data_IF_920689294762
#
_entry.id   IF_920689294762
#
_cell.length_a   1.000
_cell.length_b   1.000
_cell.length_c   1.000
_cell.angle_alpha   90.00
_cell.angle_beta   90.00
_cell.angle_gamma   90.00
#
_symmetry.space_group_name_H-M   'P 1'
#
loop_
_entity.id
_entity.type
_entity.pdbx_description
1 polymer ?
#
# COMPACT_ATOMS: atom_id res chain seq x y z
N UNK A 1 24.15 -29.38 -12.14
CA UNK A 1 23.49 -29.97 -12.15
C UNK A 1 23.36 -29.90 -12.80
N UNK A 2 23.54 -29.08 -12.72
CA UNK A 2 22.66 -29.84 -13.28
C UNK A 2 22.05 -29.39 -12.69
N UNK A 3 22.21 -29.51 -12.91
CA UNK A 3 21.36 -28.87 -12.70
C UNK A 3 21.04 -28.55 -12.37
N UNK A 4 21.16 -27.80 -12.69
CA UNK A 4 20.95 -27.71 -12.61
C UNK A 4 20.83 -26.99 -12.77
N UNK A 5 21.29 -26.97 -13.46
CA UNK A 5 21.45 -26.55 -14.10
C UNK A 5 20.23 -26.71 -14.77
N UNK A 6 20.21 -27.02 -14.90
CA UNK A 6 19.38 -27.01 -15.61
C UNK A 6 18.48 -26.43 -14.89
N UNK A 7 18.38 -26.64 -14.21
CA UNK A 7 17.34 -25.74 -13.36
C UNK A 7 17.46 -24.83 -13.22
N UNK A 8 18.07 -24.41 -13.60
CA UNK A 8 18.17 -22.74 -13.45
C UNK A 8 17.99 -22.55 -14.56
N UNK A 9 17.69 -22.90 -15.30
CA UNK A 9 17.92 -23.10 -15.98
C UNK A 9 16.80 -22.74 -16.11
N UNK A 10 16.12 -23.16 -16.04
CA UNK A 10 15.18 -23.48 -16.25
C UNK A 10 14.43 -22.57 -15.98
N UNK A 11 14.83 -21.82 -15.32
CA UNK A 11 13.80 -20.58 -14.57
C UNK A 11 13.97 -19.98 -15.37
N UNK A 12 14.86 -19.73 -15.75
CA UNK A 12 15.03 -18.48 -16.37
C UNK A 12 14.28 -18.87 -17.30
N UNK A 13 14.11 -19.76 -18.09
CA UNK A 13 13.55 -19.84 -19.26
C UNK A 13 12.07 -19.54 -18.61
N UNK A 14 11.86 -19.15 -17.53
CA UNK A 14 10.75 -19.58 -17.36
C UNK A 14 10.18 -18.33 -17.47
N UNK A 15 11.04 -17.91 -17.42
CA UNK A 15 10.91 -16.75 -17.77
C UNK A 15 9.77 -16.04 -18.84
N UNK A 16 10.89 -16.42 -19.32
CA UNK A 16 10.16 -15.75 -20.11
C UNK A 16 9.12 -16.11 -20.98
N UNK A 17 8.71 -16.69 -20.69
CA UNK A 17 7.82 -16.99 -21.38
C UNK A 17 6.93 -16.57 -21.12
N UNK A 18 7.07 -16.54 -21.46
CA UNK A 18 5.89 -16.57 -21.01
C UNK A 18 5.55 -16.17 -21.06
N UNK A 19 5.96 -15.43 -21.41
CA UNK A 19 5.15 -15.06 -22.23
C UNK A 19 4.16 -15.10 -22.12
N UNK A 20 4.32 -14.84 -22.28
CA UNK A 20 3.65 -15.12 -22.64
C UNK A 20 3.05 -14.65 -22.39
N UNK A 21 2.81 -14.71 -22.65
CA UNK A 21 2.10 -15.42 -22.42
C UNK A 21 1.25 -14.86 -22.25
N UNK A 22 1.28 -14.61 -22.77
CA UNK A 22 0.09 -14.44 -22.27
C UNK A 22 -0.45 -14.15 -21.78
N UNK A 23 -1.01 -14.97 -21.60
CA UNK A 23 -1.52 -14.53 -20.78
C UNK A 23 -1.53 -14.64 -19.34
N UNK A 24 -0.50 -14.25 -19.51
CA UNK A 24 0.38 -14.43 -18.22
C UNK A 24 0.10 -13.36 -18.12
N UNK A 25 -0.73 -12.38 -18.78
CA UNK A 25 -0.75 -10.67 -18.42
C UNK A 25 -2.52 -11.02 -17.00
N UNK A 26 -3.01 -11.80 -16.91
CA UNK A 26 -4.10 -11.72 -16.38
C UNK A 26 -3.61 -12.27 -15.03
N UNK A 27 -2.31 -12.30 -14.89
CA UNK A 27 -1.53 -12.39 -13.20
C UNK A 27 -1.43 -11.42 -13.08
N UNK A 28 -1.22 -10.53 -13.79
CA UNK A 28 -0.79 -8.91 -13.06
C UNK A 28 -1.68 -7.67 -13.50
N UNK A 29 -3.03 -8.31 -13.43
CA UNK A 29 -4.11 -7.36 -13.62
C UNK A 29 -4.66 -6.94 -12.27
N UNK A 30 -3.98 -6.96 -11.57
CA UNK A 30 -4.49 -5.61 -9.89
C UNK A 30 -5.02 -4.74 -10.04
N UNK A 31 -5.93 -4.31 -9.01
CA UNK A 31 -6.87 -3.03 -9.39
C UNK A 31 -5.35 -2.22 -9.03
N UNK A 32 -5.55 -0.76 -10.10
CA UNK A 32 -4.24 0.00 -9.80
C UNK A 32 -4.57 0.80 -8.28
N UNK A 33 -3.64 1.03 -7.66
CA UNK A 33 -4.03 1.70 -6.67
C UNK A 33 -2.86 3.25 -6.02
N UNK A 34 -2.13 3.35 -7.35
CA UNK A 34 -1.79 4.58 -7.64
C UNK A 34 -2.85 5.92 -7.09
N UNK A 35 -2.47 6.96 -6.70
CA UNK A 35 -2.77 8.06 -5.97
C UNK A 35 -3.31 8.52 -5.00
N UNK A 36 -4.01 9.31 -4.05
CA UNK A 36 -4.37 9.46 -3.10
C UNK A 36 -5.43 8.66 -2.34
N UNK A 37 -5.29 8.24 -1.18
CA UNK A 37 -6.37 7.42 -0.67
C UNK A 37 -6.21 7.78 0.84
N UNK A 38 -7.15 8.22 1.86
CA UNK A 38 -7.40 9.16 3.16
C UNK A 38 -8.07 8.08 3.66
N UNK A 39 -8.08 8.73 5.28
CA UNK A 39 -9.16 8.20 6.32
C UNK A 39 -9.41 9.66 6.94
N UNK A 40 -10.65 9.50 7.34
CA UNK A 40 -10.77 11.38 8.08
C UNK A 40 -11.78 10.59 9.65
N UNK A 41 -11.02 10.52 10.28
CA UNK A 41 -11.87 10.50 11.75
C UNK A 41 -11.68 11.50 12.88
N UNK A 42 -13.32 12.41 13.25
CA UNK A 42 -13.02 13.33 13.61
C UNK A 42 -14.49 13.04 14.91
N UNK A 43 -13.79 13.63 15.96
CA UNK A 43 -14.79 13.49 17.22
C UNK A 43 -14.93 15.14 17.54
N UNK A 44 -16.14 15.27 17.32
CA UNK A 44 -16.69 16.27 17.92
C UNK A 44 -16.76 16.28 19.74
N UNK A 45 -16.48 17.33 20.18
CA UNK A 45 -16.70 17.34 21.83
C UNK A 45 -17.38 18.65 21.95
N UNK A 46 -17.80 18.74 23.21
CA UNK A 46 -18.32 20.11 23.70
C UNK A 46 -16.90 20.72 24.08
N UNK A 47 -16.17 20.66 24.80
CA UNK A 47 -14.52 21.59 25.28
C UNK A 47 -13.81 20.43 24.04
N UNK A 48 -13.58 19.81 23.59
CA UNK A 48 -12.29 19.46 22.95
C UNK A 48 -13.22 19.02 21.67
N UNK A 49 -12.95 19.35 20.83
CA UNK A 49 -13.05 17.88 19.19
C UNK A 49 -11.31 17.86 18.48
N UNK A 50 -11.47 16.57 18.30
CA UNK A 50 -10.64 15.96 17.69
C UNK A 50 -10.62 15.86 16.23
N UNK A 51 -9.32 16.17 15.63
CA UNK A 51 -9.92 15.39 13.60
C UNK A 51 -8.36 15.01 13.50
N UNK A 52 -8.16 13.71 13.18
CA UNK A 52 -6.94 13.12 12.21
C UNK A 52 -7.57 12.58 11.30
N UNK A 53 -6.66 13.10 10.20
CA UNK A 53 -6.27 12.83 8.94
C UNK A 53 -5.51 11.88 8.63
N UNK A 54 -5.29 10.22 8.16
CA UNK A 54 -4.36 9.56 7.33
C UNK A 54 -4.26 9.44 5.77
N UNK A 55 -3.45 9.72 5.18
CA UNK A 55 -3.30 9.91 3.99
C UNK A 55 -2.32 8.76 3.41
N UNK A 56 -2.40 7.88 2.05
CA UNK A 56 -1.75 6.93 1.72
C UNK A 56 -1.54 7.30 0.21
N UNK A 57 0.06 7.73 -0.28
CA UNK A 57 -0.20 8.49 -1.42
C UNK A 57 0.72 7.18 -2.33
N UNK A 58 -0.19 6.57 -2.89
CA UNK A 58 0.87 5.22 -3.84
C UNK A 58 1.00 5.95 -5.58
N UNK A 59 2.91 6.24 -5.59
CA UNK A 59 3.20 6.78 -6.79
C UNK A 59 3.33 5.20 -7.72
N UNK A 60 3.33 5.66 -8.76
CA UNK A 60 3.63 4.91 -10.14
C UNK A 60 5.11 4.16 -10.10
N UNK A 61 5.95 5.13 -9.46
CA UNK A 61 7.51 4.74 -9.42
C UNK A 61 7.74 3.42 -8.40
N UNK A 62 6.82 3.06 -7.38
CA UNK A 62 6.88 2.46 -6.54
C UNK A 62 7.18 2.92 -5.09
N UNK A 63 7.30 4.22 -4.87
CA UNK A 63 7.51 4.84 -3.77
C UNK A 63 5.92 5.31 -3.21
N UNK A 64 5.69 5.18 -2.13
CA UNK A 64 4.59 5.52 -1.49
C UNK A 64 4.40 6.79 0.36
N UNK A 65 4.03 7.13 0.29
CA UNK A 65 4.38 8.15 1.59
C UNK A 65 2.50 8.29 2.21
N UNK A 66 3.18 8.13 3.77
CA UNK A 66 1.82 8.04 4.51
C UNK A 66 2.23 9.64 5.26
N UNK A 67 0.71 10.45 5.27
CA UNK A 67 1.09 11.17 6.22
C UNK A 67 -0.33 11.75 7.24
N UNK A 68 -0.19 11.71 8.21
CA UNK A 68 -0.69 12.06 9.29
C UNK A 68 -0.91 13.62 10.22
N UNK A 69 -2.36 13.78 9.89
CA UNK A 69 -2.49 15.21 10.65
C UNK A 69 -3.42 15.05 11.65
N UNK A 70 -3.11 15.83 13.07
CA UNK A 70 -3.80 15.91 14.09
C UNK A 70 -4.28 16.94 14.25
N UNK A 71 -5.54 17.33 14.68
CA UNK A 71 -5.61 18.22 15.05
C UNK A 71 -6.91 18.62 16.11
N UNK A 72 -6.41 19.58 17.23
CA UNK A 72 -7.38 19.56 18.38
C UNK A 72 -8.28 21.06 18.34
N UNK A 73 -9.07 20.95 18.47
CA UNK A 73 -9.85 22.37 18.22
C UNK A 73 -9.47 23.23 17.32
N UNK A 74 -9.32 22.60 15.88
CA UNK A 74 -8.90 22.94 14.28
C UNK A 74 -7.65 23.61 14.75
N UNK A 75 -6.70 23.29 16.09
CA UNK A 75 -5.04 23.72 15.98
C UNK A 75 -4.72 22.79 15.55
N UNK A 76 -3.60 22.52 14.07
CA UNK A 76 -2.66 21.26 14.36
C UNK A 76 -1.92 21.06 15.19
N UNK A 77 -1.96 19.86 15.47
CA UNK A 77 -0.98 19.64 16.70
C UNK A 77 0.25 18.56 15.65
N UNK A 78 -0.03 18.26 14.79
CA UNK A 78 0.94 17.11 14.39
C UNK A 78 0.58 17.15 12.68
N UNK A 79 1.70 17.19 11.75
CA UNK A 79 1.65 16.49 10.37
C UNK A 79 2.61 16.45 10.04
N UNK A 80 3.04 14.68 9.77
CA UNK A 80 4.06 14.15 9.54
C UNK A 80 3.57 13.36 8.12
N UNK A 81 5.16 13.51 7.84
CA UNK A 81 5.12 12.15 6.55
C UNK A 81 6.31 11.27 6.97
N UNK A 82 6.02 10.18 6.21
CA UNK A 82 6.79 9.23 6.10
C UNK A 82 6.85 8.95 4.83
N UNK A 83 7.95 8.84 4.00
CA UNK A 83 8.05 7.84 3.13
C UNK A 83 8.97 6.56 3.12
N UNK A 84 7.90 5.46 1.56
CA UNK A 84 8.10 3.90 2.13
C UNK A 84 8.50 3.90 0.52
N UNK A 85 9.46 2.71 0.04
CA UNK A 85 8.89 1.99 -1.14
C UNK A 85 7.90 1.08 -0.96
N UNK A 86 7.22 0.46 -2.14
CA UNK A 86 6.57 -0.62 -1.81
C UNK A 86 6.55 -1.74 -3.05
N UNK A 87 5.99 -2.79 -2.85
CA UNK A 87 5.64 -4.03 -3.75
C UNK A 87 4.60 -4.38 -3.53
N UNK A 88 3.74 -4.29 -4.21
CA UNK A 88 2.40 -4.61 -4.51
C UNK A 88 1.76 -6.05 -5.42
N UNK A 89 1.14 -6.93 -4.51
CA UNK A 89 0.86 -8.31 -5.23
C UNK A 89 -0.56 -8.03 -5.01
N UNK A 90 -1.05 -7.25 -5.37
CA UNK A 90 -2.60 -7.53 -5.63
C UNK A 90 -3.64 -7.72 -4.38
N UNK A 91 -2.91 -8.76 -3.49
CA UNK A 91 -3.92 -8.38 -2.08
C UNK A 91 -2.75 -8.56 -0.70
N UNK A 92 -1.82 -8.27 -1.04
CA UNK A 92 -0.61 -7.89 -0.03
C UNK A 92 0.36 -6.83 -1.09
N UNK A 93 0.77 -6.21 -0.04
CA UNK A 93 1.82 -5.43 -0.08
C UNK A 93 2.80 -5.02 0.88
N UNK A 94 4.24 -4.77 0.92
CA UNK A 94 5.23 -4.74 1.54
C UNK A 94 5.38 -3.01 1.26
N UNK A 95 5.49 -2.39 2.74
CA UNK A 95 6.08 -1.13 2.44
C UNK A 95 7.47 -0.96 3.51
N UNK A 96 8.40 -0.48 3.07
CA UNK A 96 9.59 -0.13 3.33
C UNK A 96 10.32 1.13 3.18
N UNK A 97 11.03 1.50 4.20
CA UNK A 97 12.18 2.35 4.44
C UNK A 97 13.45 1.77 5.29
N UNK A 98 13.93 2.80 5.48
CA UNK A 98 15.71 2.48 5.77
C UNK A 98 15.13 2.22 7.63
N UNK A 99 14.18 2.36 7.82
CA UNK A 99 13.51 2.18 9.37
C UNK A 99 12.28 0.83 9.94
N UNK A 100 12.04 0.74 8.84
CA UNK A 100 10.76 0.08 9.10
C UNK A 100 10.08 -0.81 7.59
N UNK A 101 9.50 -2.30 8.35
CA UNK A 101 9.21 -2.74 6.89
C UNK A 101 7.63 -3.20 7.36
N UNK A 102 6.68 -3.40 6.54
CA UNK A 102 5.50 -3.61 6.54
C UNK A 102 5.24 -4.15 6.11
N UNK A 103 4.55 -5.20 6.32
CA UNK A 103 3.97 -5.89 5.71
C UNK A 103 2.12 -6.45 5.63
N UNK A 104 1.70 -5.75 4.91
CA UNK A 104 0.10 -5.23 4.72
C UNK A 104 -1.02 -6.18 3.90
N UNK A 105 -1.88 -6.37 4.12
CA UNK A 105 -2.99 -6.62 3.22
C UNK A 105 -3.61 -5.54 3.01
N UNK A 106 -4.56 -5.90 1.17
CA UNK A 106 -4.36 -4.70 0.91
C UNK A 106 -5.89 -5.33 -0.22
N UNK A 107 -7.23 -4.65 -0.05
CA UNK A 107 -8.25 -4.79 -1.25
C UNK A 107 -8.69 -3.70 -0.95
N UNK A 108 -9.53 -3.81 -2.64
CA UNK A 108 -10.36 -2.82 -2.99
C UNK A 108 -11.04 -2.89 -3.51
N UNK A 109 -12.66 -1.85 -3.26
CA UNK A 109 -13.43 -2.53 -3.71
C UNK A 109 -13.98 -0.87 -4.19
N UNK A 110 -13.93 -0.82 -5.39
CA UNK A 110 -14.54 0.67 -5.83
C UNK A 110 -13.92 1.77 -5.67
N UNK A 111 -13.75 2.91 -4.73
CA UNK A 111 -13.19 4.29 -4.46
C UNK A 111 -12.54 3.43 -2.77
N UNK A 112 -12.84 2.25 -2.32
CA UNK A 112 -12.73 2.19 -1.00
C UNK A 112 -11.34 0.95 -0.87
N UNK A 113 -10.16 1.26 -0.18
CA UNK A 113 -9.02 0.72 0.37
C UNK A 113 -9.25 0.00 1.63
N UNK A 114 -8.97 -1.24 1.83
CA UNK A 114 -8.53 -1.71 3.26
C UNK A 114 -6.84 -1.80 3.00
N UNK A 115 -7.08 -1.49 3.95
CA UNK A 115 -4.95 -1.69 4.60
C UNK A 115 -4.12 -2.02 5.72
N UNK A 116 -3.75 -2.58 5.99
CA UNK A 116 -3.39 -3.33 7.00
C UNK A 116 -3.32 -4.48 7.76
N UNK A 117 -2.99 -4.83 8.95
CA UNK A 117 -3.04 -6.13 9.12
C UNK A 117 -3.60 -6.34 10.56
N UNK A 118 -3.38 -7.65 11.08
CA UNK A 118 -4.38 -7.96 12.15
C UNK A 118 -3.22 -7.51 13.61
N UNK A 119 -1.87 -7.33 13.36
CA UNK A 119 -1.08 -7.19 14.10
C UNK A 119 -1.18 -5.29 14.52
N UNK A 120 -1.07 -4.35 13.29
CA UNK A 120 -1.26 -3.50 13.67
C UNK A 120 -2.41 -2.16 13.26
N UNK A 121 -3.55 -3.45 12.98
CA UNK A 121 -4.75 -2.94 12.34
C UNK A 121 -5.00 -2.62 10.73
N UNK A 122 -6.39 -1.82 10.40
CA UNK A 122 -6.59 -1.69 9.65
C UNK A 122 -7.11 0.19 9.04
N UNK A 123 -6.51 0.80 8.06
CA UNK A 123 -7.29 1.70 7.26
C UNK A 123 -8.27 1.36 6.79
N UNK A 124 -9.21 2.09 6.76
CA UNK A 124 -10.07 2.07 5.91
C UNK A 124 -10.12 3.49 5.34
N UNK A 125 -9.61 3.38 4.01
CA UNK A 125 -9.47 4.64 3.07
C UNK A 125 -10.33 4.96 1.81
N UNK A 126 -10.29 5.90 1.42
CA UNK A 126 -11.25 6.45 -0.19
C UNK A 126 -10.44 7.55 -0.65
N UNK A 127 -10.79 7.13 -2.14
CA UNK A 127 -9.84 7.64 -2.87
C UNK A 127 -10.37 8.85 -2.71
N UNK A 128 -9.55 10.11 -2.81
CA UNK A 128 -9.37 10.97 -2.94
C UNK A 128 -9.70 12.20 -4.10
#
# INVERSE_FOLDING_TARGET
>A
MKKFLSMTLLLTAMFLTFSACSSDDDETNYPDITGSWREISETPGEYISSYMEVMWTFNSDNTATQRVILKFNNVTSRDTSTNFTYEYKGSTITLKNDKVTLDYEISISGNNMKLGNEKDGYFNLTKK
#
